data_IF_056985174789
#
_entry.id   IF_056985174789
#
_cell.length_a   1.000
_cell.length_b   1.000
_cell.length_c   1.000
_cell.angle_alpha   90.00
_cell.angle_beta   90.00
_cell.angle_gamma   90.00
#
_symmetry.space_group_name_H-M   'P 1'
#
loop_
_entity.id
_entity.type
_entity.pdbx_description
1 polymer ?
#
# COMPACT_ATOMS: atom_id res chain seq x y z
N UNK A 1 6.16 -15.32 5.84
CA UNK A 1 5.06 -14.61 5.88
C UNK A 1 5.54 -13.49 4.38
N UNK A 2 4.50 -13.60 3.29
CA UNK A 2 5.25 -11.93 2.63
C UNK A 2 4.32 -11.12 2.96
N UNK A 3 4.82 -9.50 2.90
CA UNK A 3 4.27 -8.71 3.24
C UNK A 3 3.03 -8.50 2.93
N UNK A 4 2.17 -7.77 3.53
CA UNK A 4 0.53 -7.55 3.60
C UNK A 4 0.50 -5.47 2.82
N UNK A 5 1.33 -5.18 2.75
CA UNK A 5 1.60 -4.15 1.98
C UNK A 5 0.95 -4.39 0.54
N UNK A 6 1.01 -3.19 -0.03
CA UNK A 6 0.34 -3.30 -2.09
C UNK A 6 1.38 -3.92 -2.63
N UNK A 7 2.83 -4.12 -1.79
CA UNK A 7 3.78 -4.58 -3.06
C UNK A 7 4.13 -5.50 -2.50
N UNK A 8 3.60 -6.45 -1.59
CA UNK A 8 3.52 -7.84 -0.91
C UNK A 8 5.33 -8.35 -1.25
N UNK A 9 5.99 -7.49 -0.26
CA UNK A 9 7.31 -7.57 -0.62
C UNK A 9 7.72 -9.35 0.72
N UNK A 10 8.34 -9.50 0.40
CA UNK A 10 8.65 -10.69 1.26
C UNK A 10 9.22 -10.13 3.03
N UNK A 11 8.47 -11.02 3.87
CA UNK A 11 8.63 -10.47 5.11
C UNK A 11 10.39 -10.42 5.31
N UNK A 12 11.17 -11.66 5.04
CA UNK A 12 12.05 -12.41 5.32
C UNK A 12 13.40 -11.20 4.95
N UNK A 13 13.15 -10.80 3.92
CA UNK A 13 14.28 -10.03 3.05
C UNK A 13 14.37 -8.67 4.12
N UNK A 14 12.94 -8.13 5.06
CA UNK A 14 13.01 -7.05 5.92
C UNK A 14 13.74 -7.44 6.84
N UNK A 15 13.41 -8.41 7.42
CA UNK A 15 14.18 -8.71 8.95
C UNK A 15 15.53 -9.38 8.54
N UNK A 16 16.13 -9.08 7.53
CA UNK A 16 17.65 -9.33 7.22
C UNK A 16 18.37 -8.43 6.51
N UNK A 17 18.50 -7.23 7.04
CA UNK A 17 19.33 -6.19 6.59
C UNK A 17 20.40 -6.60 6.40
N UNK A 18 21.57 -5.96 5.71
CA UNK A 18 22.59 -5.83 5.69
C UNK A 18 23.55 -5.59 6.91
N UNK A 19 24.52 -6.42 6.91
CA UNK A 19 25.05 -6.48 8.24
C UNK A 19 25.52 -4.86 8.85
N UNK A 20 26.07 -4.27 7.92
CA UNK A 20 26.49 -2.84 8.52
C UNK A 20 25.42 -2.15 8.12
N UNK A 21 24.11 -2.52 8.06
CA UNK A 21 22.91 -1.48 8.35
C UNK A 21 22.17 -1.68 9.45
N UNK A 22 22.94 -0.61 10.76
CA UNK A 22 22.16 -0.82 11.74
C UNK A 22 20.95 -0.12 12.43
N UNK A 23 19.88 -0.93 12.60
CA UNK A 23 18.03 -0.92 12.48
C UNK A 23 18.30 -0.36 14.05
N UNK A 24 17.74 1.26 14.32
CA UNK A 24 17.28 1.34 15.64
C UNK A 24 16.11 1.53 15.74
N UNK A 25 14.86 1.85 14.55
CA UNK A 25 13.71 1.67 15.13
C UNK A 25 12.46 0.26 14.11
N UNK A 26 11.80 0.21 14.90
CA UNK A 26 10.39 -0.64 14.12
C UNK A 26 9.85 -0.10 13.72
N UNK A 27 9.02 0.39 12.78
CA UNK A 27 7.78 1.56 12.25
C UNK A 27 6.91 0.33 11.87
N UNK A 28 5.49 0.38 12.60
CA UNK A 28 4.55 -0.60 12.47
C UNK A 28 3.22 -0.03 11.74
N UNK A 29 2.98 0.15 10.36
CA UNK A 29 2.51 1.06 9.62
C UNK A 29 0.54 0.62 9.78
N UNK A 30 0.24 1.20 10.46
CA UNK A 30 -1.38 0.85 10.60
C UNK A 30 -1.62 2.15 9.66
N UNK A 31 -1.35 3.04 8.92
CA UNK A 31 -2.00 4.35 7.93
C UNK A 31 -2.34 3.28 6.84
N UNK A 32 -4.04 3.67 6.41
CA UNK A 32 -4.74 2.75 5.86
C UNK A 32 -5.17 3.88 5.04
N UNK A 33 -4.78 4.43 3.81
CA UNK A 33 -4.85 5.89 3.56
C UNK A 33 -5.67 5.72 2.10
N UNK A 34 -5.39 3.97 1.72
CA UNK A 34 -6.71 4.31 0.41
C UNK A 34 -7.57 4.35 0.18
N UNK A 35 -8.71 5.30 -0.28
CA UNK A 35 -9.92 5.47 -0.34
C UNK A 35 -10.65 4.03 0.03
N UNK A 36 -12.11 3.86 0.31
CA UNK A 36 -12.60 2.91 0.46
C UNK A 36 -11.95 1.66 1.39
N UNK A 37 -11.01 1.18 1.46
CA UNK A 37 -10.30 0.29 2.57
C UNK A 37 -10.46 0.57 4.18
N UNK A 38 -10.80 -0.47 4.87
CA UNK A 38 -10.92 -0.38 6.16
C UNK A 38 -10.33 -1.79 6.78
N UNK A 39 -9.61 -2.89 6.11
CA UNK A 39 -9.36 -3.92 6.36
C UNK A 39 -8.64 -3.81 7.41
N UNK A 40 -7.28 -3.22 8.03
CA UNK A 40 -6.39 -3.19 8.90
C UNK A 40 -7.09 -1.72 9.66
N UNK A 41 -8.07 -0.76 9.65
CA UNK A 41 -8.87 -0.57 10.69
C UNK A 41 -9.47 -1.68 11.71
N UNK A 42 -10.06 -2.15 11.01
CA UNK A 42 -10.72 -3.82 11.49
C UNK A 42 -9.80 -4.50 12.24
N UNK A 43 -8.96 -4.79 11.69
CA UNK A 43 -7.89 -5.87 12.27
C UNK A 43 -6.83 -4.92 13.42
N UNK A 44 -7.16 -3.70 13.52
CA UNK A 44 -6.20 -3.13 14.85
C UNK A 44 -7.56 -3.61 16.28
N UNK A 45 -8.66 -3.21 15.96
CA UNK A 45 -9.75 -3.39 16.87
C UNK A 45 -10.02 -5.00 17.19
N UNK A 46 -9.93 -5.22 16.33
CA UNK A 46 -10.27 -6.91 16.86
C UNK A 46 -8.92 -7.69 16.99
N UNK A 47 -8.14 -7.74 16.39
CA UNK A 47 -6.58 -8.39 16.71
C UNK A 47 -5.62 -7.53 17.00
N UNK A 48 -5.76 -6.40 17.99
CA UNK A 48 -4.57 -5.87 18.51
C UNK A 48 -3.61 -6.31 19.16
N UNK A 49 -3.97 -6.75 20.05
CA UNK A 49 -2.86 -7.96 21.08
C UNK A 49 -1.92 -8.81 19.84
N UNK A 50 -2.41 -9.48 18.51
CA UNK A 50 -1.43 -9.99 18.16
C UNK A 50 -0.79 -9.31 17.04
N UNK A 51 -1.36 -8.18 17.03
CA UNK A 51 -0.48 -6.89 16.03
C UNK A 51 1.27 -6.67 16.85
N UNK A 52 0.59 -6.23 18.37
CA UNK A 52 1.21 -5.79 19.13
C UNK A 52 2.51 -6.74 19.48
N UNK A 53 1.86 -8.52 19.77
CA UNK A 53 3.09 -9.35 19.92
C UNK A 53 3.64 -9.33 18.92
N UNK A 54 3.39 -9.70 17.59
CA UNK A 54 3.84 -10.00 16.41
C UNK A 54 4.90 -8.79 16.35
N UNK A 55 4.75 -7.58 16.30
CA UNK A 55 5.66 -6.21 16.21
C UNK A 55 7.17 -6.34 17.63
N UNK A 56 6.58 -6.87 18.49
CA UNK A 56 7.37 -7.41 19.50
C UNK A 56 8.43 -8.83 18.92
N UNK A 57 7.85 -9.25 18.45
CA UNK A 57 8.70 -10.59 17.76
C UNK A 57 9.71 -10.13 16.49
N UNK A 58 9.58 -9.23 15.45
CA UNK A 58 10.38 -8.53 14.79
C UNK A 58 11.17 -7.66 14.68
N UNK A 59 11.04 -6.53 16.20
CA UNK A 59 11.82 -6.09 17.05
C UNK A 59 13.11 -6.79 17.79
N UNK A 60 12.68 -7.75 18.43
CA UNK A 60 13.30 -9.03 18.82
C UNK A 60 14.37 -9.98 18.05
N UNK A 61 13.70 -10.36 17.00
CA UNK A 61 14.70 -10.39 15.51
C UNK A 61 15.73 -9.52 14.77
N UNK A 62 15.04 -8.57 15.31
CA UNK A 62 16.11 -7.05 14.64
C UNK A 62 17.30 -6.81 15.84
N UNK A 63 16.78 -7.00 16.88
CA UNK A 63 17.54 -6.26 18.10
C UNK A 63 17.30 -5.24 18.48
N UNK A 64 15.99 -4.74 17.98
CA UNK A 64 15.67 -3.64 18.62
C UNK A 64 14.74 -3.77 19.54
N UNK A 65 14.81 -2.38 20.15
CA UNK A 65 13.56 -2.18 21.50
C UNK A 65 12.87 -1.34 21.23
N UNK A 66 13.18 -0.08 20.36
CA UNK A 66 12.30 1.17 19.70
C UNK A 66 11.19 0.59 19.08
N UNK A 67 10.02 0.40 19.17
CA UNK A 67 8.85 0.30 18.28
C UNK A 67 7.71 1.07 18.42
N UNK A 68 7.39 1.49 16.63
CA UNK A 68 6.23 2.65 16.65
C UNK A 68 5.58 2.20 15.82
N UNK A 69 4.09 2.19 16.44
CA UNK A 69 3.05 1.88 15.65
C UNK A 69 2.04 3.35 15.28
N UNK A 70 2.54 3.64 13.76
CA UNK A 70 1.92 4.88 13.28
C UNK A 70 0.22 4.78 12.71
N UNK A 71 -0.76 5.18 13.34
CA UNK A 71 -2.27 5.32 12.71
C UNK A 71 -2.91 6.95 12.60
N UNK A 72 -3.58 6.79 11.60
CA UNK A 72 -4.34 7.66 10.92
C UNK A 72 -4.86 8.45 12.32
N UNK A 73 -5.14 9.51 12.37
CA UNK A 73 -6.06 10.68 13.70
C UNK A 73 -7.55 10.40 13.01
N UNK A 74 -8.35 9.70 11.72
CA UNK A 74 -9.43 9.70 11.50
C UNK A 74 -9.84 8.24 12.14
N UNK A 75 -9.02 7.41 12.69
CA UNK A 75 -9.34 6.08 13.26
C UNK A 75 -9.14 6.26 14.87
N UNK A 76 -9.71 7.20 15.41
CA UNK A 76 -9.58 7.44 16.92
C UNK A 76 -9.44 6.28 17.65
N UNK A 77 -10.59 5.68 17.69
CA UNK A 77 -11.12 4.00 18.13
C UNK A 77 -9.58 3.32 18.38
N UNK A 78 -9.13 3.40 17.18
CA UNK A 78 -8.01 2.36 16.98
C UNK A 78 -6.77 2.82 17.95
N UNK A 79 -6.65 4.44 17.86
CA UNK A 79 -5.51 4.89 18.40
C UNK A 79 -5.58 4.52 19.92
N UNK A 80 -6.69 4.99 20.42
CA UNK A 80 -7.26 4.50 21.60
C UNK A 80 -7.20 3.33 22.46
N UNK A 81 -7.60 2.10 21.64
CA UNK A 81 -7.40 0.86 21.99
C UNK A 81 -6.21 -0.07 22.05
N UNK A 82 -5.37 0.78 20.77
CA UNK A 82 -4.18 0.43 21.03
C UNK A 82 -2.70 0.84 22.00
N UNK A 83 -3.86 2.11 22.23
CA UNK A 83 -2.73 2.76 23.38
C UNK A 83 -2.98 2.10 24.72
N UNK A 84 -4.05 1.81 24.91
CA UNK A 84 -4.76 1.17 26.30
C UNK A 84 -3.37 -0.10 25.99
N UNK A 85 -3.67 -0.92 25.28
CA UNK A 85 -3.44 -2.38 25.04
C UNK A 85 -2.29 -2.21 24.89
N UNK A 86 -0.86 -1.50 24.56
CA UNK A 86 -0.05 -1.32 24.75
C UNK A 86 0.95 -1.23 25.46
N UNK A 87 0.23 -0.72 26.52
CA UNK A 87 0.47 0.23 27.90
C UNK A 87 1.78 0.37 28.17
N UNK A 88 2.17 1.75 27.24
CA UNK A 88 3.26 2.23 26.84
C UNK A 88 4.83 1.24 26.49
N UNK A 89 4.48 0.26 26.04
CA UNK A 89 5.67 -0.62 25.74
C UNK A 89 6.05 -0.57 24.28
N UNK A 90 5.18 0.16 23.27
CA UNK A 90 5.20 0.01 22.08
C UNK A 90 4.61 1.92 21.85
N UNK A 91 5.49 2.55 20.88
CA UNK A 91 5.22 4.34 20.52
C UNK A 91 3.64 4.02 19.97
N UNK A 92 2.22 4.04 20.46
CA UNK A 92 1.21 4.68 19.48
C UNK A 92 1.48 6.11 18.98
N UNK A 93 1.58 5.76 17.78
CA UNK A 93 1.92 7.83 17.33
C UNK A 93 0.39 7.96 16.28
N UNK A 94 -0.29 9.06 16.23
CA UNK A 94 -1.17 9.43 15.31
C UNK A 94 -0.18 10.13 14.36
N UNK A 95 -0.82 10.04 12.95
CA UNK A 95 -0.72 10.50 11.95
C UNK A 95 -2.03 11.52 11.21
N UNK A 96 -1.35 12.31 10.59
CA UNK A 96 -2.25 13.44 9.78
C UNK A 96 -2.70 11.93 8.94
N UNK A 97 -4.32 12.19 8.78
CA UNK A 97 -5.12 11.39 7.96
C UNK A 97 -4.66 12.31 6.30
N UNK A 98 -3.60 11.99 5.11
CA UNK A 98 -3.11 12.86 4.24
C UNK A 98 -2.77 11.17 3.11
N UNK A 99 -3.44 10.99 1.93
CA UNK A 99 -2.73 10.23 0.74
C UNK A 99 -1.62 11.05 0.07
N UNK A 100 -0.49 9.95 0.40
CA UNK A 100 -0.12 8.93 0.03
C UNK A 100 1.00 8.27 1.30
N UNK A 101 0.43 8.97 2.66
CA UNK A 101 1.46 8.92 3.99
C UNK A 101 1.50 7.64 4.49
N UNK A 102 1.22 7.16 3.69
CA UNK A 102 1.05 5.01 4.16
C UNK A 102 2.43 4.89 2.97
N UNK A 103 2.82 5.26 2.24
CA UNK A 103 4.36 4.89 1.71
C UNK A 103 4.84 4.64 2.83
N UNK A 104 5.87 4.00 2.70
CA UNK A 104 6.77 3.59 3.62
C UNK A 104 7.92 4.99 3.60
N UNK A 105 8.21 5.45 2.53
CA UNK A 105 9.18 6.88 2.35
C UNK A 105 8.32 7.74 3.10
N UNK A 106 7.39 8.04 2.73
CA UNK A 106 6.54 8.98 3.48
C UNK A 106 6.03 8.74 4.93
N UNK A 107 6.06 7.61 5.38
CA UNK A 107 5.84 7.43 6.94
C UNK A 107 7.31 7.75 7.54
N UNK A 108 7.95 7.22 7.12
CA UNK A 108 9.60 7.14 8.03
C UNK A 108 9.61 8.69 8.14
N UNK A 109 9.49 9.43 7.04
CA UNK A 109 9.47 10.62 7.08
C UNK A 109 8.02 11.52 8.26
N UNK A 110 7.17 11.49 8.22
CA UNK A 110 6.50 11.58 9.38
C UNK A 110 6.64 11.53 10.66
N UNK A 111 6.81 10.31 10.82
CA UNK A 111 7.24 9.95 12.07
C UNK A 111 8.35 9.87 12.72
N UNK A 112 9.87 9.83 12.36
CA UNK A 112 11.08 10.10 12.48
C UNK A 112 11.63 11.56 11.77
N UNK A 113 11.18 12.01 10.37
CA UNK A 113 12.03 13.34 9.87
C UNK A 113 13.13 12.87 9.07
N UNK A 114 12.77 11.35 8.96
CA UNK A 114 14.43 10.95 8.10
C UNK A 114 14.02 10.60 7.01
N UNK A 115 14.58 10.75 5.33
CA UNK A 115 14.44 11.05 4.08
C UNK A 115 15.30 10.21 3.71
N UNK A 116 14.58 8.98 3.19
CA UNK A 116 14.97 7.87 2.81
C UNK A 116 15.56 7.70 0.83
N UNK A 117 17.19 7.68 0.81
CA UNK A 117 17.64 8.73 -0.51
C UNK A 117 16.95 7.75 -1.24
N UNK A 118 17.32 8.46 -2.78
CA UNK A 118 16.84 7.78 -3.92
C UNK A 118 17.45 6.49 -4.14
N UNK A 119 16.67 5.47 -5.17
CA UNK A 119 17.30 4.24 -5.09
C UNK A 119 17.37 3.27 -3.58
N UNK A 120 17.70 4.11 -2.54
CA UNK A 120 17.58 3.43 -1.08
C UNK A 120 16.51 2.94 -0.70
N UNK A 121 16.99 2.06 0.46
CA UNK A 121 15.80 1.49 1.13
C UNK A 121 15.32 1.97 2.87
N UNK A 122 14.58 1.58 2.99
CA UNK A 122 14.06 2.04 4.56
C UNK A 122 15.81 1.82 5.84
N UNK A 123 16.28 0.79 5.42
CA UNK A 123 17.02 0.42 5.99
C UNK A 123 18.88 1.45 6.29
N UNK A 124 18.68 1.91 4.84
CA UNK A 124 19.64 3.23 4.59
C UNK A 124 19.53 3.93 6.24
N UNK A 125 18.40 4.43 6.16
CA UNK A 125 18.20 5.51 7.41
C UNK A 125 17.91 4.87 8.76
N UNK A 126 18.22 3.75 8.99
CA UNK A 126 18.13 2.75 10.38
C UNK A 126 16.40 2.08 10.74
N UNK A 127 15.64 2.44 9.84
CA UNK A 127 14.51 1.62 9.78
C UNK A 127 13.43 0.28 9.14
N UNK A 128 12.80 -0.33 9.60
CA UNK A 128 12.56 -1.41 9.30
C UNK A 128 10.53 -1.11 9.23
N UNK A 129 10.42 -0.70 8.14
CA UNK A 129 8.59 -0.81 8.02
C UNK A 129 7.89 -2.00 7.66
N UNK A 130 7.10 -2.23 8.57
CA UNK A 130 5.91 -3.31 8.49
C UNK A 130 4.76 -2.92 8.47
N UNK A 131 3.70 -3.70 7.73
CA UNK A 131 2.33 -3.25 7.58
C UNK A 131 1.62 -3.96 9.24
N UNK A 132 0.36 -3.76 9.63
CA UNK A 132 -0.03 -4.22 11.02
C UNK A 132 -0.23 -5.39 10.14
N UNK A 133 -1.14 -5.80 9.41
CA UNK A 133 -1.40 -7.38 9.22
C UNK A 133 -0.20 -7.97 8.94
N UNK A 134 1.08 -7.59 8.71
CA UNK A 134 1.82 -8.33 8.31
C UNK A 134 2.73 -9.03 9.46
N UNK A 135 2.53 -8.07 10.78
CA UNK A 135 2.78 -8.02 12.16
C UNK A 135 2.08 -9.29 12.93
N UNK A 136 1.01 -8.89 12.46
CA UNK A 136 -0.13 -10.10 13.11
C UNK A 136 -0.05 -11.32 12.63
N UNK A 137 0.45 -11.67 10.59
CA UNK A 137 1.02 -12.88 10.36
C UNK A 137 2.09 -13.34 10.54
N UNK A 138 2.64 -12.72 10.98
CA UNK A 138 3.80 -13.08 11.85
C UNK A 138 3.82 -13.98 13.22
N UNK A 139 3.19 -13.36 13.80
CA UNK A 139 2.95 -13.80 15.45
C UNK A 139 1.89 -15.12 14.84
N UNK A 140 1.32 -15.25 14.53
CA UNK A 140 0.18 -16.54 13.34
C UNK A 140 0.94 -17.27 13.18
N UNK A 141 2.38 -16.95 12.52
CA UNK A 141 2.81 -17.55 11.96
C UNK A 141 4.27 -18.88 13.15
N UNK A 142 4.72 -17.70 14.12
CA UNK A 142 6.05 -17.79 14.69
C UNK A 142 5.12 -18.47 16.35
N UNK A 143 4.05 -18.09 16.51
CA UNK A 143 3.67 -18.44 17.98
C UNK A 143 2.48 -19.23 17.79
N UNK A 144 1.70 -19.67 16.48
CA UNK A 144 0.38 -20.42 16.60
C UNK A 144 0.65 -21.51 15.08
N UNK A 145 1.85 -21.61 14.33
CA UNK A 145 2.41 -22.36 13.67
C UNK A 145 1.47 -22.25 12.17
N UNK A 146 0.44 -21.55 12.36
CA UNK A 146 -0.08 -20.89 10.82
C UNK A 146 0.37 -20.17 10.04
N UNK A 147 0.63 -20.57 8.98
CA UNK A 147 1.77 -20.03 7.74
C UNK A 147 0.16 -19.47 7.21
N UNK A 148 0.50 -18.51 6.37
CA UNK A 148 -0.18 -17.23 5.34
C UNK A 148 -1.00 -17.91 4.69
N UNK A 149 -2.13 -18.05 5.35
CA UNK A 149 -3.66 -18.80 4.64
C UNK A 149 -4.85 -17.57 4.19
N UNK A 150 -4.90 -17.15 4.69
CA UNK A 150 -5.87 -15.99 4.83
C UNK A 150 -5.88 -14.52 5.26
N UNK A 151 -6.60 -13.46 4.25
CA UNK A 151 -6.36 -12.62 4.81
C UNK A 151 -7.79 -11.80 5.21
N UNK A 152 -7.73 -10.38 5.82
CA UNK A 152 -8.94 -10.06 5.73
C UNK A 152 -8.89 -8.84 4.32
N UNK A 153 -9.65 -8.73 3.86
CA UNK A 153 -10.20 -8.25 2.56
C UNK A 153 -11.73 -7.19 2.74
N UNK A 154 -11.65 -5.79 2.58
CA UNK A 154 -12.83 -5.19 2.24
C UNK A 154 -13.23 -5.34 1.04
N UNK A 155 -14.40 -5.54 0.93
CA UNK A 155 -15.48 -5.81 0.22
C UNK A 155 -16.49 -4.63 -0.17
N UNK A 156 -16.40 -4.15 -1.34
CA UNK A 156 -17.13 -2.78 -0.55
C UNK A 156 -17.48 -1.80 -2.36
N UNK A 157 -18.00 -0.76 -2.20
CA UNK A 157 -18.44 -0.01 -3.60
C UNK A 157 -19.91 -0.29 -3.56
N UNK A 158 -20.21 -0.44 -5.09
CA UNK A 158 -21.50 -1.08 -5.75
C UNK A 158 -21.68 -2.64 -5.20
N UNK A 159 -21.60 -2.82 -4.23
CA UNK A 159 -22.31 -4.35 -3.36
C UNK A 159 -23.69 -3.87 -2.54
N UNK A 160 -24.74 -5.13 -2.48
CA UNK A 160 -25.44 -4.96 -1.51
C UNK A 160 -25.53 -4.37 0.23
N UNK A 161 -24.42 -5.17 0.84
CA UNK A 161 -23.81 -4.96 1.78
C UNK A 161 -22.50 -5.12 1.73
N UNK A 162 -21.59 -3.98 1.80
CA UNK A 162 -20.38 -3.88 1.66
C UNK A 162 -19.69 -4.57 3.55
N UNK A 163 -18.66 -5.09 3.45
CA UNK A 163 -17.68 -5.53 4.95
C UNK A 163 -16.52 -5.80 4.61
N UNK A 164 -15.60 -6.25 5.66
CA UNK A 164 -14.60 -6.87 5.75
C UNK A 164 -14.87 -8.43 6.11
N UNK A 165 -13.97 -9.21 5.49
CA UNK A 165 -14.16 -10.58 5.21
C UNK A 165 -12.81 -11.01 5.44
N UNK A 166 -12.32 -12.09 6.53
CA UNK A 166 -11.51 -12.72 6.43
C UNK A 166 -11.61 -13.96 5.37
N UNK A 167 -11.07 -13.95 4.53
CA UNK A 167 -11.08 -14.62 3.36
C UNK A 167 -9.23 -15.36 3.27
N UNK A 168 -9.68 -17.16 2.80
CA UNK A 168 -8.37 -17.77 2.26
C UNK A 168 -7.77 -17.24 1.14
N UNK A 169 -6.69 -17.34 1.26
CA UNK A 169 -6.10 -17.30 -0.21
C UNK A 169 -5.86 -18.24 -1.47
N UNK A 170 -6.73 -17.49 -2.74
CA UNK A 170 -7.32 -18.70 -3.69
C UNK A 170 -8.69 -18.65 -3.83
N UNK A 171 -9.39 -18.09 -2.52
CA UNK A 171 -10.88 -17.76 -2.97
C UNK A 171 -10.91 -16.95 -4.14
N UNK A 172 -12.58 -17.28 -4.97
CA UNK A 172 -12.51 -16.16 -6.28
C UNK A 172 -13.60 -14.82 -5.43
N UNK A 173 -13.29 -13.59 -6.48
CA UNK A 173 -13.46 -12.30 -6.25
C UNK A 173 -15.08 -12.62 -5.86
N UNK A 174 -15.61 -13.19 -6.94
CA UNK A 174 -17.70 -13.76 -7.13
C UNK A 174 -17.81 -14.20 -5.88
N UNK A 175 -17.33 -15.19 -5.16
CA UNK A 175 -17.39 -15.42 -3.57
C UNK A 175 -17.70 -14.86 -2.47
N UNK A 176 -16.47 -13.71 -2.58
CA UNK A 176 -16.37 -12.58 -1.49
C UNK A 176 -17.74 -11.84 -2.11
N UNK A 177 -17.82 -11.56 -3.15
CA UNK A 177 -19.51 -10.55 -3.33
C UNK A 177 -20.46 -11.03 -3.17
N UNK A 178 -20.53 -12.56 -3.54
CA UNK A 178 -22.20 -13.27 -3.06
C UNK A 178 -21.99 -12.85 -1.38
N UNK A 179 -21.10 -13.29 -0.44
CA UNK A 179 -21.60 -13.26 0.25
C UNK A 179 -21.73 -11.97 1.27
N UNK A 180 -21.20 -10.40 0.33
CA UNK A 180 -22.01 -9.33 0.39
C UNK A 180 -22.95 -8.79 -0.27
N UNK A 181 -23.93 -10.00 -0.79
CA UNK A 181 -25.51 -10.03 -0.91
C UNK A 181 -25.65 -9.68 -2.87
N UNK A 182 -23.97 -9.95 -3.71
CA UNK A 182 -24.39 -9.69 -4.67
C UNK A 182 -24.09 -8.21 -5.41
N UNK A 183 -23.64 -7.92 -6.43
CA UNK A 183 -23.39 -6.67 -6.75
C UNK A 183 -24.69 -5.88 -6.97
N UNK A 184 -24.94 -4.20 -6.79
CA UNK A 184 -25.47 -3.17 -6.90
C UNK A 184 -26.10 -2.76 -7.87
N UNK A 185 -26.59 -3.44 -8.59
CA UNK A 185 -26.62 -2.99 -10.19
C UNK A 185 -25.57 -3.70 -11.14
N UNK A 186 -25.55 -3.09 -12.20
CA UNK A 186 -25.00 -3.68 -13.50
C UNK A 186 -23.04 -3.13 -13.10
N UNK A 187 -22.33 -4.46 -12.55
CA UNK A 187 -20.84 -3.98 -12.30
C UNK A 187 -19.95 -3.54 -13.59
N UNK A 188 -19.64 -2.28 -13.47
CA UNK A 188 -18.67 -1.91 -14.55
C UNK A 188 -17.41 -2.19 -14.50
N UNK A 189 -16.49 -2.04 -13.34
CA UNK A 189 -15.33 -2.08 -13.11
C UNK A 189 -15.32 -3.09 -11.47
N UNK A 190 -14.69 -4.26 -11.80
CA UNK A 190 -13.96 -4.61 -10.29
C UNK A 190 -12.28 -4.82 -9.97
N UNK A 191 -12.50 -3.70 -9.09
CA UNK A 191 -10.78 -3.34 -8.76
C UNK A 191 -10.09 -4.05 -7.42
N UNK A 192 -8.92 -4.34 -7.58
CA UNK A 192 -8.46 -5.08 -6.88
C UNK A 192 -7.25 -4.17 -6.16
N UNK A 193 -7.87 -4.27 -4.62
CA UNK A 193 -7.04 -2.51 -3.86
C UNK A 193 -8.05 -1.45 -3.96
N UNK A 194 -7.86 -0.61 -3.80
CA UNK A 194 -8.37 0.55 -4.19
C UNK A 194 -8.39 1.58 -4.92
N UNK A 195 -9.28 3.08 -5.85
CA UNK A 195 -9.28 3.21 -6.49
C UNK A 195 -8.29 4.27 -6.77
N UNK A 196 -7.27 4.44 -6.19
CA UNK A 196 -6.00 5.09 -6.49
C UNK A 196 -4.85 4.23 -7.29
N UNK A 197 -4.36 3.13 -6.47
CA UNK A 197 -3.36 2.34 -6.65
C UNK A 197 -3.69 1.01 -7.58
N UNK A 198 -5.20 0.90 -7.32
CA UNK A 198 -5.68 -0.75 -7.67
C UNK A 198 -5.59 -1.15 -8.90
N UNK A 199 -5.75 -2.37 -9.15
CA UNK A 199 -6.08 -2.85 -10.72
C UNK A 199 -7.55 -3.32 -11.04
N UNK A 200 -7.90 -2.80 -12.42
CA UNK A 200 -9.39 -3.54 -12.64
C UNK A 200 -9.09 -5.25 -12.97
N UNK A 201 -9.60 -5.54 -12.02
CA UNK A 201 -9.67 -7.40 -12.61
C UNK A 201 -11.03 -7.90 -12.88
N UNK A 202 -11.09 -9.43 -13.03
CA UNK A 202 -12.16 -9.83 -13.66
C UNK A 202 -12.96 -10.62 -11.87
N UNK A 203 -14.20 -10.74 -12.02
CA UNK A 203 -14.65 -11.47 -10.56
C UNK A 203 -14.15 -12.91 -10.36
N UNK A 204 -13.84 -13.65 -11.03
CA UNK A 204 -13.55 -15.21 -11.48
C UNK A 204 -11.66 -15.28 -11.06
N UNK A 205 -11.32 -14.07 -10.21
CA UNK A 205 -9.87 -14.15 -10.04
C UNK A 205 -9.46 -14.55 -8.41
N UNK A 206 -8.77 -15.19 -7.98
CA UNK A 206 -8.22 -15.50 -6.78
C UNK A 206 -8.17 -14.36 -5.81
N UNK A 207 -8.41 -14.52 -4.58
CA UNK A 207 -7.65 -13.54 -3.30
C UNK A 207 -6.17 -13.86 -3.74
N UNK A 208 -5.40 -12.87 -3.63
CA UNK A 208 -4.13 -13.05 -3.59
C UNK A 208 -3.61 -12.07 -2.13
N UNK A 209 -2.14 -12.61 -2.33
CA UNK A 209 -1.70 -12.20 -0.44
C UNK A 209 -1.93 -10.48 -0.70
N UNK A 210 -1.86 -9.78 -1.62
CA UNK A 210 -1.56 -8.49 -1.80
C UNK A 210 -3.87 -8.26 -2.24
N UNK A 211 -4.36 -8.80 -2.17
CA UNK A 211 -5.84 -8.13 -2.15
C UNK A 211 -6.35 -7.46 -0.62
N UNK A 212 -6.08 -6.37 -0.48
CA UNK A 212 -6.61 -5.67 0.29
C UNK A 212 -7.54 -5.39 0.19
N UNK A 213 -8.57 -4.96 -0.71
CA UNK A 213 -9.94 -4.62 -1.18
C UNK A 213 -10.35 -5.00 -2.63
N UNK A 214 -11.40 -5.40 -2.39
CA UNK A 214 -12.57 -5.84 -4.01
C UNK A 214 -13.36 -4.65 -3.92
N UNK A 215 -13.14 -3.57 -4.36
CA UNK A 215 -14.37 -2.74 -4.64
C UNK A 215 -14.65 -2.98 -6.40
N UNK A 216 -16.06 -2.82 -6.34
CA UNK A 216 -17.13 -3.11 -7.57
C UNK A 216 -17.51 -1.22 -7.53
N UNK A 217 -17.74 -1.14 -8.62
CA UNK A 217 -18.22 0.39 -9.64
C UNK A 217 -18.57 -0.12 -10.29
N UNK A 218 -20.59 0.58 -10.43
CA UNK A 218 -21.00 0.48 -11.37
C UNK A 218 -20.92 1.24 -12.21
N UNK A 219 -21.83 1.51 -13.47
CA UNK A 219 -22.04 1.89 -14.89
C UNK A 219 -22.28 3.58 -14.39
N UNK A 220 -22.91 4.13 -13.24
CA UNK A 220 -22.84 5.26 -13.11
C UNK A 220 -21.65 5.77 -12.16
N UNK A 221 -20.82 5.68 -11.47
CA UNK A 221 -20.01 5.90 -10.84
C UNK A 221 -18.37 5.78 -11.34
N UNK A 222 -18.51 5.32 -12.59
CA UNK A 222 -17.72 4.57 -13.70
C UNK A 222 -17.54 6.00 -14.76
N UNK A 223 -17.06 6.87 -14.43
CA UNK A 223 -16.55 8.12 -15.56
C UNK A 223 -15.24 7.65 -16.51
N UNK A 224 -15.43 6.71 -17.49
CA UNK A 224 -14.72 6.64 -18.71
C UNK A 224 -14.72 7.94 -19.21
N UNK A 225 -13.54 8.85 -18.54
CA UNK A 225 -13.14 9.66 -19.20
C UNK A 225 -12.02 10.00 -20.33
N UNK A 226 -12.61 10.68 -21.62
CA UNK A 226 -11.39 10.32 -23.17
C UNK A 226 -10.10 11.08 -22.35
N UNK A 227 -9.24 10.93 -22.66
CA UNK A 227 -7.88 11.28 -22.89
C UNK A 227 -7.83 12.77 -23.73
N UNK A 228 -7.48 13.70 -23.58
CA UNK A 228 -7.11 14.75 -23.98
C UNK A 228 -5.68 15.52 -23.85
N UNK A 229 -5.12 15.99 -24.94
CA UNK A 229 -3.93 16.78 -25.30
C UNK A 229 -3.58 17.19 -23.53
N UNK A 230 -1.92 17.18 -23.51
CA UNK A 230 -1.47 18.00 -22.05
C UNK A 230 -1.83 19.43 -22.26
N UNK A 231 -2.58 20.41 -21.53
CA UNK A 231 -2.54 21.79 -21.48
C UNK A 231 -1.30 22.28 -20.75
N UNK A 232 -0.13 21.81 -20.00
CA UNK A 232 0.85 22.03 -19.36
C UNK A 232 0.69 22.94 -18.21
N UNK A 233 -0.44 22.43 -17.55
CA UNK A 233 -0.69 22.87 -16.11
C UNK A 233 0.10 22.90 -14.86
N UNK A 234 0.82 21.98 -15.22
CA UNK A 234 1.74 21.83 -14.00
C UNK A 234 1.25 21.11 -12.43
N UNK A 235 -0.23 21.04 -12.02
CA UNK A 235 -0.84 20.15 -11.58
C UNK A 235 -0.04 18.99 -10.97
N UNK A 236 -0.19 18.07 -12.13
CA UNK A 236 0.81 16.72 -12.00
C UNK A 236 2.33 16.90 -11.48
N UNK A 237 2.68 17.70 -11.30
CA UNK A 237 3.93 18.20 -10.51
C UNK A 237 3.84 18.36 -9.63
N UNK A 238 3.07 19.69 -9.27
CA UNK A 238 2.63 19.75 -7.65
C UNK A 238 2.01 18.84 -6.77
N UNK A 239 1.28 18.00 -7.23
CA UNK A 239 0.55 16.86 -6.59
C UNK A 239 1.59 15.89 -6.58
N UNK A 240 2.70 15.70 -6.95
CA UNK A 240 3.63 14.38 -6.71
C UNK A 240 4.39 14.76 -5.83
N UNK A 241 4.38 13.31 -4.62
CA UNK A 241 4.78 13.65 -3.47
C UNK A 241 6.44 13.15 -3.32
N UNK A 242 7.03 12.60 -4.96
CA UNK A 242 8.31 12.56 -4.95
C UNK A 242 8.65 13.68 -5.70
N UNK A 243 8.22 14.50 -6.67
CA UNK A 243 8.76 16.04 -7.04
C UNK A 243 9.19 15.20 -8.57
N UNK A 244 8.45 14.16 -9.02
CA UNK A 244 9.06 14.18 -10.60
C UNK A 244 7.96 15.03 -11.34
N UNK A 245 8.12 14.90 -12.69
CA UNK A 245 7.45 15.04 -14.25
C UNK A 245 6.71 14.15 -14.39
N UNK A 246 5.21 14.09 -13.79
CA UNK A 246 5.07 12.79 -14.80
C UNK A 246 4.12 12.77 -16.24
N UNK A 247 4.06 14.03 -16.45
CA UNK A 247 3.58 14.65 -18.53
C UNK A 247 4.94 14.60 -19.03
N UNK A 248 6.12 14.49 -18.45
CA UNK A 248 7.19 14.26 -19.07
C UNK A 248 7.84 12.76 -19.59
N UNK A 249 7.66 12.34 -18.34
CA UNK A 249 7.69 10.92 -17.98
C UNK A 249 6.94 9.80 -18.75
N UNK A 250 5.63 10.44 -19.07
CA UNK A 250 4.25 9.59 -19.88
C UNK A 250 4.85 9.84 -21.22
N UNK A 251 5.64 11.35 -21.76
CA UNK A 251 5.36 11.57 -23.32
C UNK A 251 7.16 10.79 -23.08
N UNK A 252 8.19 10.36 -22.32
CA UNK A 252 9.37 9.82 -23.23
C UNK A 252 8.94 8.17 -23.16
N UNK A 253 8.07 7.66 -22.49
CA UNK A 253 7.27 5.86 -22.41
C UNK A 253 6.96 5.87 -23.85
N UNK A 254 5.56 6.84 -23.55
CA UNK A 254 5.07 6.98 -25.39
C UNK A 254 6.29 6.93 -26.42
N UNK A 255 7.43 7.74 -26.59
CA UNK A 255 7.98 7.49 -27.62
C UNK A 255 9.33 6.29 -27.41
N UNK A 256 9.50 5.52 -26.35
CA UNK A 256 9.91 4.77 -25.76
C UNK A 256 11.12 4.93 -25.71
N UNK A 257 11.05 6.47 -25.12
CA UNK A 257 12.45 6.69 -24.84
C UNK A 257 12.84 6.04 -23.33
N UNK A 258 12.81 4.87 -23.15
CA UNK A 258 12.98 4.36 -21.89
C UNK A 258 14.51 4.69 -21.13
N UNK A 259 15.58 5.09 -21.39
CA UNK A 259 16.96 5.53 -21.29
C UNK A 259 16.84 6.56 -20.59
N UNK A 260 15.93 7.81 -21.53
CA UNK A 260 15.94 8.86 -20.91
C UNK A 260 15.16 8.82 -19.65
N UNK A 261 13.76 8.22 -19.68
CA UNK A 261 12.90 8.00 -18.62
C UNK A 261 13.83 7.89 -17.53
N UNK A 262 14.72 6.42 -17.40
CA UNK A 262 15.94 6.15 -16.41
C UNK A 262 16.67 7.19 -15.72
N UNK A 263 17.24 8.59 -16.77
CA UNK A 263 17.67 9.54 -16.57
C UNK A 263 16.97 10.71 -15.42
N UNK A 264 15.47 10.45 -16.31
CA UNK A 264 14.13 11.29 -15.39
C UNK A 264 13.76 10.70 -14.10
N UNK A 265 14.20 9.86 -13.49
CA UNK A 265 14.32 8.73 -12.50
C UNK A 265 12.56 8.44 -12.54
N UNK A 266 12.18 7.59 -13.64
CA UNK A 266 11.29 7.15 -13.69
C UNK A 266 10.90 6.24 -12.45
N UNK A 267 11.71 5.30 -12.04
CA UNK A 267 12.26 4.36 -11.03
C UNK A 267 11.88 4.54 -9.70
N UNK A 268 11.62 6.12 -9.30
CA UNK A 268 11.28 6.40 -8.20
C UNK A 268 9.93 6.94 -8.08
N UNK A 269 9.07 6.72 -9.04
CA UNK A 269 7.87 7.40 -8.54
C UNK A 269 7.33 5.35 -8.09
N UNK A 270 6.25 6.05 -6.86
CA UNK A 270 5.58 4.85 -5.96
C UNK A 270 4.41 4.83 -6.35
N UNK A 271 3.66 5.04 -7.71
CA UNK A 271 2.33 4.43 -8.50
C UNK A 271 1.39 4.94 -7.63
N UNK A 272 0.94 6.04 -6.75
CA UNK A 272 0.39 6.56 -6.02
C UNK A 272 -1.05 7.19 -6.92
N UNK A 273 -0.56 7.12 -8.15
CA UNK A 273 -1.68 8.06 -8.95
C UNK A 273 -2.24 9.40 -8.27
N UNK A 274 -1.68 10.58 -7.69
CA UNK A 274 -1.58 11.47 -7.23
C UNK A 274 -1.92 12.32 -8.68
N UNK A 275 -0.70 12.49 -9.64
CA UNK A 275 -0.90 13.14 -10.77
C UNK A 275 -1.94 12.68 -11.57
N UNK A 276 -2.47 11.53 -11.93
CA UNK A 276 -3.83 10.76 -12.28
C UNK A 276 -4.75 11.96 -11.97
N UNK A 277 -5.14 11.55 -10.50
CA UNK A 277 -6.45 11.89 -10.21
C UNK A 277 -6.38 13.60 -10.55
N UNK A 278 -5.86 14.13 -10.32
CA UNK A 278 -5.89 15.90 -10.13
C UNK A 278 -5.46 16.16 -11.77
N UNK A 279 -5.11 15.29 -13.17
CA UNK A 279 -5.08 15.72 -14.14
C UNK A 279 -6.18 16.22 -14.85
N UNK A 280 -6.51 17.14 -15.32
CA UNK A 280 -8.04 17.81 -16.40
C UNK A 280 -7.92 17.11 -17.30
N UNK A 281 -6.91 16.63 -18.22
CA UNK A 281 -6.75 16.02 -19.16
C UNK A 281 -6.80 14.66 -19.47
N UNK A 282 -7.20 13.98 -17.96
CA UNK A 282 -6.98 12.13 -18.35
C UNK A 282 -6.17 11.04 -18.52
N UNK A 283 -5.03 12.08 -18.88
CA UNK A 283 -4.14 11.22 -19.06
C UNK A 283 -3.55 10.10 -18.47
N UNK A 284 -3.59 8.85 -18.52
CA UNK A 284 -3.40 7.92 -17.75
C UNK A 284 -1.77 7.62 -17.35
N UNK A 285 -1.21 8.62 -16.62
CA UNK A 285 0.06 8.12 -16.17
C UNK A 285 0.18 7.68 -15.09
N UNK A 286 -0.89 6.92 -14.32
CA UNK A 286 -0.35 5.73 -13.56
C UNK A 286 -0.02 4.75 -14.49
N UNK A 287 -0.37 3.90 -15.55
CA UNK A 287 -0.06 3.23 -16.30
C UNK A 287 0.92 3.32 -17.25
N UNK A 288 0.80 4.75 -17.69
CA UNK A 288 2.36 4.51 -18.37
C UNK A 288 3.31 4.53 -17.62
N UNK A 289 3.63 5.23 -16.34
CA UNK A 289 4.59 5.28 -15.63
C UNK A 289 4.84 3.85 -15.42
N UNK A 290 3.69 2.65 -14.82
CA UNK A 290 3.97 1.44 -14.08
C UNK A 290 4.68 0.69 -15.75
N UNK A 291 4.35 0.92 -16.96
CA UNK A 291 4.94 0.36 -18.29
C UNK A 291 5.79 0.88 -18.48
N UNK A 292 6.53 2.01 -18.69
CA UNK A 292 7.83 2.54 -18.67
C UNK A 292 9.00 2.01 -17.45
N UNK A 293 8.21 1.60 -16.11
CA UNK A 293 9.21 1.20 -15.33
C UNK A 293 9.61 -0.30 -15.68
N UNK A 294 8.32 -1.02 -16.16
CA UNK A 294 8.26 -2.50 -16.51
C UNK A 294 9.83 -2.78 -18.11
N UNK A 295 9.10 -1.43 -18.62
CA UNK A 295 10.02 -1.62 -20.15
C UNK A 295 11.69 -1.27 -19.90
N UNK A 296 12.03 -0.28 -18.38
CA UNK A 296 12.95 0.27 -18.37
C UNK A 296 13.83 -0.50 -17.61
N UNK A 297 13.29 -1.43 -16.96
CA UNK A 297 14.41 -2.90 -16.33
C UNK A 297 14.76 -3.91 -17.18
N UNK A 298 14.21 -4.10 -18.12
CA UNK A 298 14.13 -4.77 -19.07
C UNK A 298 15.53 -4.79 -19.82
N UNK A 299 15.83 -3.27 -19.51
CA UNK A 299 16.99 -2.21 -20.83
C UNK A 299 18.09 -3.02 -20.07
N UNK A 300 18.27 -3.43 -19.10
CA UNK A 300 19.20 -4.15 -18.20
C UNK A 300 19.90 -2.83 -17.38
N UNK A 301 19.86 -2.14 -17.29
CA UNK A 301 20.78 -1.05 -16.68
C UNK A 301 20.50 -0.50 -15.22
N UNK A 302 19.91 -1.25 -14.46
CA UNK A 302 19.72 -0.80 -12.98
C UNK A 302 19.61 -2.97 -12.18
N UNK A 303 20.98 -3.26 -12.37
CA UNK A 303 20.76 -4.39 -11.45
C UNK A 303 22.31 -3.45 -10.27
N UNK A 304 21.41 -3.02 -9.22
CA UNK A 304 21.98 -3.10 -7.64
C UNK A 304 20.64 -1.78 -6.85
#
# INVERSE_FOLDING_TARGET
VAGFGGAAFPTHVKLSPPKEKKIDVVIINGAECEPYITADHRLMLEEGEKILKGARIVAGLLGVERIILAIENNKKDALDYLRSLSNGSIDVVSLKTKYPQGDERHLIKAVLNREVPRGGLPFDVGVVVHNIGTAKAIYDAVYQGIPLVERVVTVTGDVHVPKNLLARIGTPFSHLIEECGGFKGEAKKIISGGPMMGIAQYKDVPVVKGTSCVLVLNEQRVKIAEEKACIRCGKCIEACPMGLMPTVLAALVRKKSFDTALEYSIMSCDDCGCCAYVCPSNIPLVQLLRYGKVCSRSLGKESR
#
